data_IF_498452647473
#
_entry.id   IF_498452647473
#
_cell.length_a   1.000
_cell.length_b   1.000
_cell.length_c   1.000
_cell.angle_alpha   90.00
_cell.angle_beta   90.00
_cell.angle_gamma   90.00
#
_symmetry.space_group_name_H-M   'P 1'
#
loop_
_entity.id
_entity.type
_entity.pdbx_description
1 polymer ?
#
# COMPACT_ATOMS: atom_id res chain seq x y z
N UNK A 1 -38.98 0.40 -11.85
CA UNK A 1 -38.77 1.16 -12.13
C UNK A 1 -37.99 1.43 -13.39
N UNK A 2 -38.00 2.25 -14.54
CA UNK A 2 -37.33 1.50 -15.52
C UNK A 2 -35.92 2.52 -16.17
N UNK A 3 -34.81 1.72 -16.38
CA UNK A 3 -33.21 1.88 -17.11
C UNK A 3 -33.53 2.37 -17.97
N UNK A 4 -33.81 3.37 -19.02
CA UNK A 4 -32.75 4.34 -19.93
C UNK A 4 -32.06 5.20 -19.70
N UNK A 5 -30.60 5.17 -20.12
CA UNK A 5 -30.84 5.15 -21.70
C UNK A 5 -29.27 4.56 -22.06
N UNK A 6 -28.34 4.59 -23.42
CA UNK A 6 -28.39 5.75 -24.63
C UNK A 6 -28.49 4.96 -25.83
N UNK A 7 -28.94 5.02 -26.43
CA UNK A 7 -28.87 4.12 -28.32
C UNK A 7 -27.72 5.24 -28.58
N UNK A 8 -26.64 4.90 -28.95
CA UNK A 8 -25.51 5.33 -29.74
C UNK A 8 -25.90 5.20 -31.16
N UNK A 9 -26.57 6.65 -32.20
CA UNK A 9 -26.81 6.05 -33.28
C UNK A 9 -26.02 7.43 -34.24
N UNK A 10 -24.80 6.65 -34.96
CA UNK A 10 -24.28 7.57 -35.70
C UNK A 10 -23.94 6.49 -36.79
N UNK A 11 -24.97 6.12 -37.88
CA UNK A 11 -24.75 6.94 -39.12
C UNK A 11 -23.54 6.86 -39.61
N UNK A 12 -22.75 5.44 -40.14
CA UNK A 12 -22.14 6.28 -41.55
C UNK A 12 -23.30 6.20 -42.68
N UNK A 13 -23.20 7.46 -42.66
CA UNK A 13 -23.89 7.85 -44.26
C UNK A 13 -23.38 7.87 -45.19
N UNK A 14 -23.29 6.06 -46.13
CA UNK A 14 -22.91 6.17 -46.78
C UNK A 14 -24.04 5.53 -47.97
N UNK A 15 -24.65 6.70 -49.02
CA UNK A 15 -25.05 6.16 -50.51
C UNK A 15 -26.28 6.31 -50.57
N UNK A 16 -27.06 7.02 -50.67
CA UNK A 16 -28.79 7.07 -51.40
C UNK A 16 -27.79 6.70 -52.90
N UNK A 17 -27.74 6.11 -53.42
CA UNK A 17 -27.96 6.00 -54.68
C UNK A 17 -28.49 4.34 -55.20
N UNK A 18 -29.59 4.37 -56.16
CA UNK A 18 -30.10 3.85 -56.89
C UNK A 18 -30.06 2.35 -57.83
N UNK A 19 -30.96 2.11 -57.43
CA UNK A 19 -31.81 0.52 -58.52
C UNK A 19 -31.36 -0.59 -58.46
N UNK A 20 -32.36 -1.77 -58.30
CA UNK A 20 -32.44 -3.06 -59.16
C UNK A 20 -32.67 -4.43 -58.21
N UNK A 21 -34.15 -4.99 -57.81
CA UNK A 21 -33.92 -6.29 -57.57
C UNK A 21 -33.01 -7.11 -57.86
N UNK A 22 -32.47 -8.26 -57.40
CA UNK A 22 -32.10 -9.55 -58.27
C UNK A 22 -32.10 -10.32 -56.94
N UNK A 23 -32.57 -11.52 -57.10
CA UNK A 23 -33.36 -12.81 -56.30
C UNK A 23 -32.39 -13.26 -55.18
N UNK A 24 -33.04 -13.41 -53.89
CA UNK A 24 -32.50 -14.18 -53.02
C UNK A 24 -31.44 -15.35 -53.04
N UNK A 25 -30.61 -15.56 -53.21
CA UNK A 25 -29.56 -16.48 -52.96
C UNK A 25 -29.67 -16.72 -51.43
N UNK A 26 -30.07 -17.12 -50.04
CA UNK A 26 -29.87 -17.66 -49.20
C UNK A 26 -28.03 -18.26 -49.26
N UNK A 27 -27.32 -17.31 -49.54
CA UNK A 27 -25.81 -18.22 -49.25
C UNK A 27 -25.70 -18.27 -47.75
N UNK A 28 -25.75 -20.02 -47.78
CA UNK A 28 -25.21 -20.66 -46.69
C UNK A 28 -23.39 -20.43 -46.27
N UNK A 29 -23.57 -19.64 -45.31
CA UNK A 29 -22.30 -19.74 -44.63
C UNK A 29 -21.55 -21.11 -44.94
N UNK A 30 -20.16 -20.94 -45.20
CA UNK A 30 -19.30 -22.25 -45.51
C UNK A 30 -19.01 -22.75 -44.00
N UNK A 31 -19.21 -24.27 -44.02
CA UNK A 31 -18.46 -24.70 -42.37
C UNK A 31 -17.29 -24.07 -42.14
N UNK A 32 -16.34 -23.55 -42.67
CA UNK A 32 -15.16 -22.99 -42.14
C UNK A 32 -15.58 -21.58 -41.71
N UNK A 33 -16.56 -20.71 -42.05
CA UNK A 33 -16.75 -19.42 -41.45
C UNK A 33 -17.68 -19.28 -40.27
N UNK A 34 -18.44 -21.06 -40.41
CA UNK A 34 -19.74 -21.39 -38.62
C UNK A 34 -18.04 -21.66 -37.81
N UNK A 35 -16.93 -22.51 -38.02
CA UNK A 35 -15.89 -22.68 -37.22
C UNK A 35 -15.18 -21.61 -36.96
N UNK A 36 -14.87 -20.99 -37.26
CA UNK A 36 -14.36 -19.53 -36.88
C UNK A 36 -14.55 -18.55 -36.36
N UNK A 37 -16.00 -18.25 -36.69
CA UNK A 37 -17.04 -17.83 -35.61
C UNK A 37 -16.89 -18.38 -33.87
N UNK A 38 -17.66 -19.77 -34.31
CA UNK A 38 -17.73 -20.39 -32.84
C UNK A 38 -16.06 -20.67 -32.02
N UNK A 39 -14.93 -20.37 -32.70
CA UNK A 39 -13.59 -20.63 -32.09
C UNK A 39 -13.21 -18.95 -31.62
N UNK A 40 -13.94 -17.96 -32.27
CA UNK A 40 -13.91 -16.41 -31.67
C UNK A 40 -14.81 -16.56 -30.59
N UNK A 41 -16.02 -17.00 -30.60
CA UNK A 41 -16.80 -17.05 -29.45
C UNK A 41 -16.14 -17.89 -27.87
N UNK A 42 -15.66 -18.73 -28.37
CA UNK A 42 -14.97 -19.53 -27.12
C UNK A 42 -14.04 -18.97 -26.98
N UNK A 43 -12.92 -18.47 -27.54
CA UNK A 43 -12.11 -17.65 -27.36
C UNK A 43 -12.39 -16.13 -26.18
N UNK A 44 -13.34 -15.64 -27.01
CA UNK A 44 -13.63 -14.18 -25.90
C UNK A 44 -14.67 -14.96 -24.78
N UNK A 45 -14.94 -15.97 -24.63
CA UNK A 45 -15.88 -16.84 -23.43
C UNK A 45 -14.61 -17.21 -21.89
N UNK A 46 -13.69 -17.69 -23.13
CA UNK A 46 -12.55 -17.66 -22.07
C UNK A 46 -11.82 -16.94 -21.54
N UNK A 47 -11.78 -15.88 -22.26
CA UNK A 47 -11.10 -14.37 -21.65
C UNK A 47 -12.05 -13.63 -20.53
N UNK A 48 -13.33 -13.44 -20.99
CA UNK A 48 -13.53 -12.88 -19.38
C UNK A 48 -14.33 -14.21 -18.76
N UNK A 49 -14.05 -15.65 -18.96
CA UNK A 49 -13.94 -16.19 -17.74
C UNK A 49 -12.58 -16.02 -16.96
N UNK A 50 -11.54 -16.07 -17.59
CA UNK A 50 -9.88 -15.92 -16.82
C UNK A 50 -10.14 -14.27 -16.69
N UNK A 51 -10.46 -13.06 -16.74
CA UNK A 51 -10.83 -12.21 -16.25
C UNK A 51 -11.36 -12.20 -15.02
N UNK A 52 -12.83 -12.60 -15.06
CA UNK A 52 -13.70 -12.99 -13.91
C UNK A 52 -12.78 -13.82 -12.33
N UNK A 53 -12.12 -15.15 -13.11
CA UNK A 53 -11.29 -15.49 -12.11
C UNK A 53 -10.08 -15.03 -11.58
N UNK A 54 -9.54 -13.79 -11.93
CA UNK A 54 -8.61 -13.00 -11.50
C UNK A 54 -9.03 -12.13 -10.87
N UNK A 55 -10.24 -11.51 -11.37
CA UNK A 55 -11.09 -10.75 -10.10
C UNK A 55 -11.25 -11.47 -8.51
N UNK A 56 -12.11 -12.41 -9.34
CA UNK A 56 -12.73 -12.95 -7.54
C UNK A 56 -11.63 -13.62 -6.97
N UNK A 57 -10.04 -14.14 -7.38
CA UNK A 57 -8.73 -14.15 -6.45
C UNK A 57 -7.81 -12.80 -5.82
N UNK A 58 -8.56 -12.01 -6.42
CA UNK A 58 -8.26 -10.41 -5.59
C UNK A 58 -8.70 -10.42 -4.63
N UNK A 59 -10.40 -10.49 -4.26
CA UNK A 59 -11.04 -10.24 -3.09
C UNK A 59 -9.96 -10.71 -1.71
N UNK A 60 -9.55 -12.06 -2.02
CA UNK A 60 -9.15 -12.84 -0.55
C UNK A 60 -8.01 -12.66 -0.69
N UNK A 61 -7.09 -12.15 -1.46
CA UNK A 61 -5.63 -11.78 -1.56
C UNK A 61 -5.53 -10.31 -0.77
N UNK A 62 -6.35 -9.86 -1.21
CA UNK A 62 -6.42 -8.08 -0.46
C UNK A 62 -6.43 -8.49 1.02
N UNK A 63 -7.92 -9.18 1.25
CA UNK A 63 -7.39 -9.69 3.08
C UNK A 63 -6.24 -10.26 4.13
N UNK A 64 -5.75 -10.98 2.92
CA UNK A 64 -4.56 -11.42 3.34
C UNK A 64 -3.47 -10.76 3.85
N UNK A 65 -3.46 -9.78 2.82
CA UNK A 65 -2.45 -8.46 3.03
C UNK A 65 -2.61 -7.72 3.69
N UNK A 66 -3.84 -7.30 3.69
CA UNK A 66 -4.12 -6.47 4.99
C UNK A 66 -4.16 -6.84 6.48
N UNK A 67 -4.62 -8.19 6.42
CA UNK A 67 -4.12 -8.96 7.90
C UNK A 67 -2.54 -8.96 8.30
N UNK A 68 -1.92 -9.15 6.92
CA UNK A 68 0.14 -9.38 7.38
C UNK A 68 0.29 -8.31 7.61
N UNK A 69 -0.23 -6.95 6.95
CA UNK A 69 0.32 -5.16 7.50
C UNK A 69 -0.71 -5.15 9.06
N UNK A 70 -1.76 -5.07 9.01
CA UNK A 70 -2.10 -5.70 10.77
C UNK A 70 -1.21 -5.99 11.68
N UNK A 71 -1.08 -7.06 11.42
CA UNK A 71 -0.08 -8.45 11.99
C UNK A 71 1.51 -7.40 12.29
N UNK A 72 1.98 -6.91 11.49
CA UNK A 72 3.30 -5.83 11.28
C UNK A 72 3.02 -4.83 12.37
N UNK A 73 2.35 -4.25 11.73
CA UNK A 73 1.54 -2.73 12.61
C UNK A 73 1.90 -3.05 14.36
N UNK A 74 0.93 -4.37 14.39
CA UNK A 74 0.79 -4.84 15.89
C UNK A 74 2.44 -5.26 16.60
N UNK A 75 2.99 -6.05 16.20
CA UNK A 75 4.16 -6.86 16.11
C UNK A 75 5.96 -5.82 16.00
N UNK A 76 5.75 -4.96 15.37
CA UNK A 76 6.71 -3.99 15.54
C UNK A 76 6.49 -2.57 16.43
N UNK A 77 7.34 -2.21 17.12
CA UNK A 77 7.58 -1.40 18.11
C UNK A 77 7.82 -0.10 17.20
N UNK A 78 6.79 0.81 17.88
CA UNK A 78 6.86 1.98 16.86
C UNK A 78 7.88 3.42 17.63
N UNK A 79 8.09 4.42 16.91
CA UNK A 79 9.10 4.98 17.11
C UNK A 79 8.04 6.09 17.86
N UNK A 80 8.74 7.18 18.82
CA UNK A 80 7.87 7.88 19.45
C UNK A 80 8.87 8.91 19.42
N UNK A 81 8.16 10.43 19.46
CA UNK A 81 9.26 11.30 20.07
C UNK A 81 9.80 11.80 20.93
N UNK A 82 10.25 11.55 21.84
CA UNK A 82 10.95 12.32 22.96
C UNK A 82 11.34 13.63 22.66
N UNK A 83 11.31 14.33 24.20
CA UNK A 83 11.99 15.71 24.75
C UNK A 83 12.75 15.52 25.72
N UNK A 84 14.16 15.82 25.63
CA UNK A 84 14.64 15.19 26.69
C UNK A 84 15.53 16.65 27.42
N UNK A 85 16.24 16.47 28.43
CA UNK A 85 16.94 17.56 28.82
C UNK A 85 18.12 17.56 29.65
N UNK A 86 18.84 18.13 29.69
CA UNK A 86 20.40 17.93 30.73
C UNK A 86 20.44 19.55 30.62
N UNK A 87 20.81 19.87 32.59
CA UNK A 87 21.13 21.34 32.50
C UNK A 87 20.70 22.89 32.03
N UNK A 88 19.30 22.40 31.69
CA UNK A 88 18.93 23.68 30.59
C UNK A 88 18.42 23.60 29.64
N UNK A 89 19.05 22.75 28.66
CA UNK A 89 19.33 22.45 27.39
C UNK A 89 18.31 21.22 26.96
N UNK A 90 17.19 22.01 26.39
CA UNK A 90 15.97 21.07 25.78
C UNK A 90 16.33 20.43 24.38
N UNK A 91 16.61 19.07 24.20
CA UNK A 91 16.75 18.76 22.67
C UNK A 91 15.58 17.84 22.94
N UNK A 92 15.55 17.37 20.89
CA UNK A 92 13.41 16.49 20.60
C UNK A 92 14.38 15.77 19.61
N UNK A 93 14.22 14.40 19.86
CA UNK A 93 14.53 13.28 19.21
C UNK A 93 13.65 12.13 18.73
N UNK A 94 13.65 11.48 17.60
CA UNK A 94 13.08 10.04 17.70
C UNK A 94 13.30 9.15 18.41
N UNK A 95 13.18 8.39 19.11
CA UNK A 95 13.36 7.16 19.87
C UNK A 95 12.72 6.11 19.22
N UNK A 96 13.43 4.84 18.86
CA UNK A 96 13.31 3.66 18.41
C UNK A 96 13.22 2.47 19.18
N UNK A 97 12.51 1.76 20.35
CA UNK A 97 12.56 0.95 21.31
C UNK A 97 14.16 -0.79 20.37
N UNK A 98 13.44 -0.40 19.12
CA UNK A 98 13.82 -1.65 17.89
C UNK A 98 12.99 -3.18 18.63
N UNK A 99 13.26 -3.77 17.49
CA UNK A 99 13.32 -5.09 17.92
C UNK A 99 13.55 -5.83 19.19
N UNK A 100 13.26 -6.79 20.02
CA UNK A 100 13.38 -7.62 20.62
C UNK A 100 14.91 -8.35 19.80
N UNK A 101 16.10 -8.22 21.15
CA UNK A 101 17.46 -8.24 20.74
C UNK A 101 18.11 -7.31 19.84
N UNK A 102 17.15 -6.04 19.41
CA UNK A 102 18.15 -5.19 18.64
C UNK A 102 18.02 -4.00 19.51
N UNK A 103 19.52 -3.53 19.63
CA UNK A 103 19.10 -1.76 20.65
C UNK A 103 18.73 -1.01 20.36
N UNK A 104 17.70 -0.21 21.27
CA UNK A 104 17.44 0.91 20.87
C UNK A 104 18.26 1.53 20.40
N UNK A 105 17.65 3.00 19.34
CA UNK A 105 17.90 3.91 18.79
C UNK A 105 17.54 4.97 18.63
N UNK A 106 18.37 6.41 18.74
CA UNK A 106 18.14 7.48 18.59
C UNK A 106 18.52 7.89 17.30
N UNK A 107 17.12 8.49 16.31
CA UNK A 107 17.69 8.90 14.88
C UNK A 107 18.56 9.94 14.84
N UNK A 108 18.56 10.96 15.95
CA UNK A 108 19.07 12.22 15.93
C UNK A 108 20.84 11.95 15.89
N UNK A 109 20.98 10.77 16.35
CA UNK A 109 22.82 10.88 17.26
C UNK A 109 22.87 9.32 17.31
N UNK A 110 24.46 9.62 17.31
CA UNK A 110 24.93 7.97 16.84
C UNK A 110 25.29 7.29 18.26
N UNK A 111 24.91 7.76 19.75
CA UNK A 111 24.84 7.62 20.86
C UNK A 111 24.10 6.15 21.45
N UNK A 112 24.96 5.26 21.76
CA UNK A 112 24.05 4.11 22.57
C UNK A 112 22.95 4.63 23.59
N UNK A 113 22.45 4.03 23.64
CA UNK A 113 21.33 4.00 24.47
C UNK A 113 20.92 2.86 25.22
N UNK A 114 21.16 3.27 26.73
CA UNK A 114 20.65 2.01 28.16
C UNK A 114 19.58 2.09 28.06
N UNK A 115 18.78 0.98 28.38
CA UNK A 115 17.28 1.17 28.57
C UNK A 115 17.10 1.29 30.16
N UNK A 116 16.55 2.72 30.46
CA UNK A 116 15.85 2.88 31.43
C UNK A 116 14.85 4.04 31.37
N UNK A 117 14.39 4.05 30.54
CA UNK A 117 13.18 4.78 29.65
C UNK A 117 11.74 4.13 30.92
N UNK A 118 11.52 3.65 31.44
CA UNK A 118 10.82 3.85 32.92
C UNK A 118 10.94 4.49 33.92
N UNK A 119 11.97 5.04 34.23
CA UNK A 119 11.97 5.84 35.09
C UNK A 119 12.29 7.73 34.79
N UNK A 120 11.72 7.63 33.50
CA UNK A 120 11.93 9.11 32.60
C UNK A 120 13.18 9.78 32.83
N UNK A 121 14.69 8.76 32.62
CA UNK A 121 15.44 8.37 32.50
C UNK A 121 16.19 8.54 31.04
N UNK A 122 17.09 8.63 30.47
CA UNK A 122 18.00 8.39 28.92
C UNK A 122 19.43 8.67 29.51
N UNK A 123 19.43 7.15 29.34
CA UNK A 123 21.20 6.99 29.47
C UNK A 123 21.80 7.04 28.04
N UNK A 124 22.41 8.23 27.64
CA UNK A 124 23.40 8.06 26.03
C UNK A 124 24.90 7.84 26.73
N UNK A 125 25.47 6.78 26.15
CA UNK A 125 26.58 6.46 26.26
C UNK A 125 27.42 6.62 24.76
N UNK A 126 28.58 6.86 24.76
CA UNK A 126 29.44 7.37 23.37
C UNK A 126 30.14 5.69 23.23
N UNK A 127 30.33 4.85 24.24
CA UNK A 127 30.65 3.31 24.11
C UNK A 127 29.54 2.77 24.82
N UNK A 128 29.41 1.36 24.19
CA UNK A 128 28.44 0.47 25.12
C UNK A 128 29.17 -0.40 25.97
N UNK A 129 30.76 -0.24 25.89
CA UNK A 129 31.56 -1.11 26.65
C UNK A 129 31.87 -0.59 28.19
N UNK A 130 31.78 0.90 28.11
CA UNK A 130 32.48 1.90 28.90
C UNK A 130 31.23 2.55 29.95
N UNK A 131 30.80 2.35 30.74
CA UNK A 131 29.64 2.85 31.56
C UNK A 131 30.35 4.28 32.23
N UNK A 132 31.54 5.12 32.09
CA UNK A 132 32.09 6.14 32.28
C UNK A 132 31.78 7.34 31.56
N UNK A 133 31.55 6.81 29.96
CA UNK A 133 31.03 7.49 28.79
C UNK A 133 29.63 7.87 28.60
N UNK A 134 28.92 7.19 29.87
CA UNK A 134 27.26 7.61 29.94
C UNK A 134 26.79 8.67 30.75
N UNK A 135 26.48 9.34 29.60
CA UNK A 135 25.16 10.99 30.55
C UNK A 135 23.77 10.45 30.27
N UNK A 136 23.39 11.09 31.38
CA UNK A 136 21.94 11.02 32.36
C UNK A 136 21.27 12.42 31.60
N UNK A 137 20.32 12.05 31.27
CA UNK A 137 19.14 12.81 30.73
C UNK A 137 17.71 12.51 31.35
N UNK A 138 17.53 13.67 31.16
CA UNK A 138 15.71 13.69 31.50
C UNK A 138 14.89 13.60 30.93
N UNK A 139 13.53 12.91 30.49
CA UNK A 139 13.03 13.11 29.52
C UNK A 139 11.55 13.91 30.01
N UNK A 140 11.14 14.75 29.59
CA UNK A 140 10.08 15.93 29.77
C UNK A 140 8.87 15.57 29.25
N UNK A 141 9.08 15.02 28.17
CA UNK A 141 7.76 14.76 27.40
C UNK A 141 8.13 13.52 26.10
N UNK A 142 6.96 12.12 26.58
CA UNK A 142 6.92 11.68 25.06
C UNK A 142 5.69 11.92 24.53
N UNK A 143 6.00 11.62 23.09
CA UNK A 143 4.61 11.80 22.28
C UNK A 143 4.88 10.63 21.30
N UNK A 144 3.77 10.64 20.91
CA UNK A 144 3.62 9.30 19.99
C UNK A 144 4.28 9.03 18.65
N UNK A 145 4.06 8.16 17.76
CA UNK A 145 4.30 7.55 16.36
C UNK A 145 4.01 8.54 15.65
N UNK A 146 2.39 9.26 15.92
CA UNK A 146 2.49 10.44 14.64
C UNK A 146 2.94 11.48 14.80
N UNK A 147 3.52 12.08 16.21
CA UNK A 147 4.53 13.46 16.41
C UNK A 147 5.72 13.00 15.79
N UNK A 148 6.71 11.72 16.07
CA UNK A 148 7.87 11.06 15.38
C UNK A 148 8.05 11.24 14.13
N UNK A 149 6.54 10.34 13.62
CA UNK A 149 6.44 11.10 11.54
C UNK A 149 6.54 12.13 11.61
N UNK A 150 5.82 12.95 11.90
CA UNK A 150 5.84 14.53 11.76
C UNK A 150 7.14 15.34 12.07
N UNK A 151 8.10 14.95 13.02
CA UNK A 151 9.21 15.81 13.21
C UNK A 151 9.99 14.95 11.94
N UNK A 152 9.89 13.85 11.74
CA UNK A 152 11.31 13.16 10.47
C UNK A 152 10.69 13.79 9.01
N UNK A 153 9.31 14.25 9.07
CA UNK A 153 8.78 14.57 7.57
C UNK A 153 9.07 16.42 7.66
N UNK A 154 8.55 16.92 8.68
CA UNK A 154 8.76 18.54 8.52
C UNK A 154 9.93 18.78 8.87
N UNK A 155 11.04 18.21 9.29
CA UNK A 155 12.69 19.03 9.75
C UNK A 155 13.16 18.57 8.82
#
# INVERSE_FOLDING_TARGET
MAQKPKKQALLGQVDARSKKKQPRQKKRLSPQQQKALQQQQLQQQAQLAAEQQAQAKSGKTRWIVAAVVLLLVILFPKPKLITYEKLGLVAQSVYWPGLPGVNPILFDSNLHIRPALERNMLYLCQDERDPDSCQKYQIIKQQGFISALMALILD
#
